data_IF_461508520375
#
_entry.id   IF_461508520375
#
_cell.length_a   1.000
_cell.length_b   1.000
_cell.length_c   1.000
_cell.angle_alpha   90.00
_cell.angle_beta   90.00
_cell.angle_gamma   90.00
#
_symmetry.space_group_name_H-M   'P 1'
#
loop_
_entity.id
_entity.type
_entity.pdbx_description
1 polymer ?
#
# COMPACT_ATOMS: atom_id res chain seq x y z
N UNK A 1 10.51 9.95 13.25
CA UNK A 1 10.90 9.30 12.69
C UNK A 1 10.54 8.62 11.91
N UNK A 2 9.47 8.53 11.74
CA UNK A 2 9.42 8.15 10.64
C UNK A 2 9.34 8.55 9.64
N UNK A 3 10.36 8.56 8.68
CA UNK A 3 9.96 9.33 7.87
C UNK A 3 9.38 8.00 6.86
N UNK A 4 9.59 6.62 7.16
CA UNK A 4 8.94 6.02 6.27
C UNK A 4 7.81 6.04 6.21
N UNK A 5 6.90 6.74 7.79
CA UNK A 5 5.76 6.63 7.70
C UNK A 5 5.30 7.56 6.60
N UNK A 6 5.56 8.83 6.85
CA UNK A 6 5.23 10.20 6.17
C UNK A 6 5.41 9.47 4.45
N UNK A 7 6.82 9.13 4.39
CA UNK A 7 7.00 8.14 2.74
C UNK A 7 5.92 7.86 2.51
N UNK A 8 4.97 6.51 3.28
CA UNK A 8 4.15 5.81 2.84
C UNK A 8 2.81 6.58 2.81
N UNK A 9 2.59 7.74 3.69
CA UNK A 9 1.07 8.57 3.75
C UNK A 9 1.71 9.10 2.14
N UNK A 10 2.67 9.56 2.07
CA UNK A 10 2.25 10.49 0.62
C UNK A 10 2.36 9.52 -0.48
N UNK A 11 3.00 8.23 -0.28
CA UNK A 11 2.64 7.31 -1.47
C UNK A 11 0.98 7.08 -2.05
N UNK A 12 0.39 6.78 -0.56
CA UNK A 12 -1.31 6.48 -0.86
C UNK A 12 -1.68 8.11 -1.28
N UNK A 13 -1.14 8.98 -0.53
CA UNK A 13 -1.84 9.99 -1.47
C UNK A 13 -1.78 10.12 -2.34
N UNK A 14 -0.85 9.89 -3.15
CA UNK A 14 -0.16 10.49 -4.66
C UNK A 14 -1.07 9.31 -5.57
N UNK A 15 -1.11 7.92 -4.81
CA UNK A 15 -2.11 6.99 -5.38
C UNK A 15 -3.57 7.10 -5.87
N UNK A 16 -3.58 7.66 -4.76
CA UNK A 16 -5.65 8.00 -4.68
C UNK A 16 -5.67 9.04 -5.61
N UNK A 17 -4.84 10.21 -6.01
CA UNK A 17 -4.54 11.29 -7.06
C UNK A 17 -4.56 10.59 -8.13
N UNK A 18 -3.84 9.66 -8.24
CA UNK A 18 -3.60 9.06 -9.72
C UNK A 18 -5.16 8.18 -9.93
N UNK A 19 -5.46 7.16 -9.57
CA UNK A 19 -6.55 6.57 -9.29
C UNK A 19 -7.94 7.65 -9.88
N UNK A 20 -8.16 8.90 -9.18
CA UNK A 20 -9.20 9.68 -9.43
C UNK A 20 -8.68 10.36 -10.81
N UNK A 21 -7.51 10.48 -11.12
CA UNK A 21 -7.42 11.06 -12.84
C UNK A 21 -7.37 9.68 -13.79
N UNK A 22 -7.48 8.87 -13.62
CA UNK A 22 -7.65 7.94 -14.07
C UNK A 22 -9.09 7.51 -14.46
N UNK A 23 -9.70 7.12 -12.84
CA UNK A 23 -11.29 7.54 -13.09
C UNK A 23 -11.67 8.61 -14.44
N UNK A 24 -11.75 9.46 -14.15
CA UNK A 24 -11.63 10.71 -14.66
C UNK A 24 -11.79 10.49 -16.18
N UNK A 25 -10.90 9.65 -16.57
CA UNK A 25 -11.01 9.55 -18.11
C UNK A 25 -10.82 10.24 -19.06
N UNK A 26 -10.12 11.48 -18.69
CA UNK A 26 -10.19 12.76 -19.68
C UNK A 26 -8.48 12.87 -19.93
N UNK A 27 -8.12 11.67 -19.86
CA UNK A 27 -6.60 11.91 -20.37
C UNK A 27 -5.93 11.30 -21.66
N UNK A 28 -5.08 11.90 -22.23
CA UNK A 28 -4.52 11.04 -23.79
C UNK A 28 -3.49 9.45 -23.16
N UNK A 29 -3.83 9.19 -23.77
CA UNK A 29 -3.33 7.78 -23.59
C UNK A 29 -1.99 7.64 -23.08
N UNK A 30 -1.21 8.95 -23.68
CA UNK A 30 0.27 8.50 -22.77
C UNK A 30 0.12 9.09 -21.59
N UNK A 31 -0.77 10.11 -21.21
CA UNK A 31 -0.65 10.16 -19.65
C UNK A 31 -1.19 9.48 -19.20
N UNK A 32 -1.76 8.70 -19.65
CA UNK A 32 -2.92 7.58 -18.90
C UNK A 32 -2.11 6.48 -18.48
N UNK A 33 -0.96 5.76 -19.37
CA UNK A 33 0.30 4.78 -19.32
C UNK A 33 1.34 5.62 -18.20
N UNK A 34 1.66 6.91 -18.61
CA UNK A 34 2.47 7.40 -17.51
C UNK A 34 2.10 7.30 -15.78
N UNK A 35 0.47 7.67 -15.62
CA UNK A 35 -0.15 7.57 -14.71
C UNK A 35 0.14 5.86 -13.82
N UNK A 36 -0.55 5.20 -14.95
CA UNK A 36 -0.35 3.65 -14.57
C UNK A 36 0.99 3.60 -14.24
N UNK A 37 2.41 3.62 -14.79
CA UNK A 37 3.29 3.54 -14.43
C UNK A 37 3.93 3.57 -13.03
N UNK A 38 3.66 4.82 -12.95
CA UNK A 38 3.64 5.64 -11.64
C UNK A 38 3.18 5.13 -10.55
N UNK A 39 2.04 4.82 -10.57
CA UNK A 39 1.14 3.81 -9.65
C UNK A 39 1.27 3.00 -9.31
N UNK A 40 2.18 1.89 -10.35
CA UNK A 40 2.49 1.02 -10.43
C UNK A 40 3.84 0.84 -9.27
N UNK A 41 4.79 1.82 -9.47
CA UNK A 41 5.68 2.00 -8.81
C UNK A 41 5.59 2.18 -7.90
N UNK A 42 4.82 3.23 -7.40
CA UNK A 42 3.97 3.47 -5.63
C UNK A 42 3.28 2.48 -4.86
N UNK A 43 2.21 1.49 -5.79
CA UNK A 43 2.01 0.24 -5.27
C UNK A 43 3.40 -0.59 -4.95
N UNK A 44 4.18 -0.88 -5.34
CA UNK A 44 5.38 -1.68 -4.55
C UNK A 44 6.09 -0.95 -3.77
N UNK A 45 6.27 0.12 -3.38
CA UNK A 45 6.94 0.72 -2.61
C UNK A 45 5.86 1.00 -1.15
N UNK A 46 4.29 0.84 -1.59
CA UNK A 46 3.61 0.59 -0.68
C UNK A 46 3.68 -0.65 -0.05
N UNK A 47 3.95 -1.47 -0.77
CA UNK A 47 3.50 -3.27 -0.66
C UNK A 47 4.68 -3.65 0.43
N UNK A 48 5.76 -3.09 -0.29
CA UNK A 48 7.26 -3.82 0.53
C UNK A 48 7.14 -2.74 1.99
N UNK A 49 6.69 -2.05 2.24
CA UNK A 49 6.59 -1.12 3.54
C UNK A 49 5.29 -1.89 4.83
N UNK A 50 4.34 -2.36 3.66
CA UNK A 50 3.24 -3.33 4.42
C UNK A 50 4.04 -4.60 5.11
N UNK A 51 5.09 -5.13 4.44
CA UNK A 51 5.40 -6.38 4.24
C UNK A 51 6.34 -6.59 5.44
N UNK A 52 6.87 -5.23 5.69
CA UNK A 52 8.17 -4.83 6.47
C UNK A 52 7.19 -5.01 7.74
N UNK A 53 5.88 -4.14 7.98
CA UNK A 53 5.42 -3.87 9.00
C UNK A 53 4.37 -5.67 9.73
N UNK A 54 4.71 -6.19 8.48
CA UNK A 54 3.58 -7.42 8.77
C UNK A 54 5.26 -8.73 9.47
N UNK A 55 6.43 -8.61 9.07
CA UNK A 55 7.30 -8.98 9.34
C UNK A 55 7.30 -8.52 11.44
N UNK A 56 7.66 -7.44 11.29
CA UNK A 56 7.61 -6.90 12.53
C UNK A 56 6.40 -7.28 13.44
N UNK A 57 5.46 -7.62 13.00
CA UNK A 57 4.59 -7.61 13.87
C UNK A 57 4.56 -9.53 14.32
N UNK A 58 5.27 -10.32 13.28
CA UNK A 58 5.13 -11.31 13.94
C UNK A 58 6.30 -11.51 14.22
N UNK A 59 7.07 -10.85 14.56
CA UNK A 59 8.17 -10.92 15.49
C UNK A 59 7.96 -10.86 17.15
N UNK A 60 7.11 -9.63 17.03
CA UNK A 60 6.65 -9.45 18.25
C UNK A 60 5.39 -10.69 18.81
N UNK A 61 4.82 -10.97 17.90
CA UNK A 61 4.25 -11.72 18.33
C UNK A 61 5.02 -13.23 18.94
N UNK A 62 5.75 -13.87 18.32
CA UNK A 62 6.66 -14.67 18.75
C UNK A 62 7.46 -14.52 20.05
N UNK A 63 7.64 -13.78 20.14
CA UNK A 63 8.28 -13.50 22.10
C UNK A 63 6.67 -13.24 22.89
N UNK A 64 5.51 -13.32 22.35
CA UNK A 64 4.33 -13.53 23.48
C UNK A 64 4.13 -12.32 23.61
N UNK A 65 4.12 -10.94 23.17
CA UNK A 65 4.18 -9.74 23.56
C UNK A 65 2.70 -9.51 23.06
N UNK A 66 2.56 -9.49 21.88
CA UNK A 66 1.19 -9.36 21.03
C UNK A 66 0.86 -10.46 20.50
N UNK A 67 -0.73 -10.75 20.38
CA UNK A 67 -1.65 -11.85 19.60
C UNK A 67 -1.59 -11.44 17.78
N UNK A 68 -1.24 -12.44 17.50
CA UNK A 68 -1.08 -11.70 16.09
C UNK A 68 -2.22 -11.20 15.32
N UNK A 69 -2.04 -10.66 14.21
CA UNK A 69 -2.69 -9.70 13.64
C UNK A 69 -4.35 -10.65 13.21
N UNK A 70 -5.51 -9.84 13.43
CA UNK A 70 -6.86 -10.55 13.69
C UNK A 70 -6.60 -11.25 12.08
N UNK A 71 -7.47 -12.28 13.03
CA UNK A 71 -7.58 -13.50 11.25
C UNK A 71 -8.77 -12.97 10.99
N UNK A 72 -9.09 -11.69 11.18
CA UNK A 72 -9.93 -10.95 10.20
C UNK A 72 -9.41 -10.37 9.19
N UNK A 73 -8.53 -9.42 9.83
CA UNK A 73 -7.08 -9.04 9.45
C UNK A 73 -7.00 -9.90 7.66
N UNK A 74 -6.93 -11.21 7.76
CA UNK A 74 -6.26 -12.06 6.68
C UNK A 74 -7.18 -12.22 5.84
N UNK A 75 -8.18 -12.79 6.79
CA UNK A 75 -9.43 -12.98 5.58
C UNK A 75 -9.97 -12.58 5.41
N UNK A 76 -10.17 -10.76 5.49
CA UNK A 76 -10.71 -10.50 4.35
C UNK A 76 -10.01 -10.25 3.16
N UNK A 77 -9.55 -11.27 2.66
CA UNK A 77 -8.78 -11.40 1.60
C UNK A 77 -9.87 -12.17 0.48
N UNK A 78 -10.01 -11.08 -0.24
CA UNK A 78 -11.02 -11.09 -1.07
C UNK A 78 -11.01 -11.96 -1.91
N UNK A 79 -10.98 -12.72 -1.95
CA UNK A 79 -10.90 -13.82 -2.65
C UNK A 79 -11.32 -14.42 -2.40
N UNK A 80 -11.68 -15.15 -1.82
CA UNK A 80 -12.37 -15.61 -1.94
C UNK A 80 -13.27 -16.07 -2.79
#
# INVERSE_FOLDING_TARGET
>A
MDTSIKDFEAAIAELESIVKKLEEGDLALEQSLALYERGVQLSRFCHARLEDAERRIEILTDRGELKPAPASFASEEPDR
#
